data_IF_761903137352
#
_entry.id   IF_761903137352
#
_cell.length_a   1.000
_cell.length_b   1.000
_cell.length_c   1.000
_cell.angle_alpha   90.00
_cell.angle_beta   90.00
_cell.angle_gamma   90.00
#
_symmetry.space_group_name_H-M   'P 1'
#
loop_
_entity.id
_entity.type
_entity.pdbx_description
1 polymer ?
#
# COMPACT_ATOMS: atom_id res chain seq x y z
N UNK A 1 6.63 -29.82 -12.71
CA UNK A 1 7.35 -28.74 -13.71
C UNK A 1 6.22 -27.08 -13.80
N UNK A 2 7.09 -26.52 -13.50
CA UNK A 2 6.65 -24.76 -13.48
C UNK A 2 6.89 -24.61 -15.23
N UNK A 3 6.25 -23.67 -15.88
CA UNK A 3 6.14 -22.87 -16.80
C UNK A 3 7.88 -22.01 -17.19
N UNK A 4 8.71 -22.71 -18.22
CA UNK A 4 9.73 -22.16 -18.65
C UNK A 4 9.79 -20.58 -19.29
N UNK A 5 10.44 -20.11 -19.27
CA UNK A 5 10.52 -18.72 -19.76
C UNK A 5 9.89 -18.26 -20.91
N UNK A 6 9.82 -19.18 -21.97
CA UNK A 6 9.26 -19.55 -23.04
C UNK A 6 7.78 -19.36 -23.43
N UNK A 7 7.45 -20.11 -22.74
CA UNK A 7 6.05 -20.26 -22.29
C UNK A 7 5.22 -19.36 -21.36
N UNK A 8 6.05 -18.70 -20.70
CA UNK A 8 5.46 -17.24 -19.68
C UNK A 8 5.47 -16.59 -21.01
N UNK A 9 6.48 -16.31 -21.80
CA UNK A 9 5.88 -14.89 -22.95
C UNK A 9 5.02 -15.57 -23.59
N UNK A 10 4.85 -16.46 -24.28
CA UNK A 10 3.54 -16.76 -25.30
C UNK A 10 2.56 -16.85 -24.22
N UNK A 11 2.28 -17.09 -22.96
CA UNK A 11 1.11 -16.90 -21.89
C UNK A 11 0.58 -14.78 -21.93
N UNK A 12 1.83 -14.67 -21.99
CA UNK A 12 1.54 -12.48 -21.67
C UNK A 12 1.10 -12.52 -23.03
N UNK A 13 2.06 -12.66 -24.38
CA UNK A 13 1.55 -12.49 -25.76
C UNK A 13 -0.16 -12.62 -25.77
N UNK A 14 -0.33 -13.76 -25.49
CA UNK A 14 -1.88 -14.60 -25.60
C UNK A 14 -2.84 -13.30 -24.62
N UNK A 15 -2.24 -13.00 -23.27
CA UNK A 15 -3.07 -12.28 -22.22
C UNK A 15 -3.28 -10.94 -22.87
N UNK A 16 -2.16 -10.32 -23.68
CA UNK A 16 -2.18 -9.12 -24.36
C UNK A 16 -3.28 -8.97 -25.26
N UNK A 17 -3.21 -10.16 -25.90
CA UNK A 17 -3.93 -10.06 -27.49
C UNK A 17 -5.65 -10.52 -26.88
N UNK A 18 -6.17 -10.80 -25.52
CA UNK A 18 -6.99 -10.90 -25.52
C UNK A 18 -7.76 -9.96 -24.15
N UNK A 19 -7.02 -9.23 -23.94
CA UNK A 19 -7.15 -8.11 -22.95
C UNK A 19 -6.84 -6.86 -23.30
N UNK A 20 -5.69 -6.35 -24.33
CA UNK A 20 -4.76 -5.48 -24.74
C UNK A 20 -3.79 -5.45 -23.97
N UNK A 21 -2.88 -4.83 -24.03
CA UNK A 21 -1.77 -4.46 -24.11
C UNK A 21 -1.89 -2.53 -22.98
N UNK A 22 -2.96 -2.38 -22.77
CA UNK A 22 -3.32 -1.36 -22.00
C UNK A 22 -3.88 -1.61 -20.55
N UNK A 23 -4.76 -2.84 -20.59
CA UNK A 23 -5.47 -2.73 -19.94
C UNK A 23 -4.73 -3.83 -18.80
N UNK A 24 -3.59 -4.67 -18.68
CA UNK A 24 -2.76 -5.31 -17.38
C UNK A 24 -1.88 -3.77 -16.83
N UNK A 25 -1.34 -3.04 -17.31
CA UNK A 25 -0.94 -1.84 -16.93
C UNK A 25 -1.77 -1.08 -16.01
N UNK A 26 -3.17 -0.78 -16.37
CA UNK A 26 -4.36 0.03 -16.01
C UNK A 26 -5.03 -0.65 -14.91
N UNK A 27 -5.08 -2.43 -14.95
CA UNK A 27 -5.35 -3.11 -13.70
C UNK A 27 -4.39 -3.00 -12.49
N UNK A 28 -3.05 -3.34 -12.81
CA UNK A 28 -2.23 -3.16 -11.62
C UNK A 28 -1.72 -1.85 -11.28
N UNK A 29 -2.26 -0.67 -11.97
CA UNK A 29 -1.87 0.49 -11.25
C UNK A 29 -3.26 1.01 -10.51
N UNK A 30 -4.44 0.55 -10.74
CA UNK A 30 -5.62 0.59 -9.77
C UNK A 30 -5.55 -0.45 -8.91
N UNK A 31 -5.41 -1.83 -8.77
CA UNK A 31 -5.01 -2.72 -7.69
C UNK A 31 -4.03 -1.95 -6.77
N UNK A 32 -2.87 -1.60 -7.42
CA UNK A 32 -1.96 -1.00 -6.27
C UNK A 32 -2.04 0.21 -5.81
N UNK A 33 -3.06 0.96 -6.42
CA UNK A 33 -3.86 2.33 -5.21
C UNK A 33 -4.70 1.83 -4.50
N UNK A 34 -5.34 1.00 -5.15
CA UNK A 34 -6.61 0.23 -4.21
C UNK A 34 -6.11 -0.24 -2.79
N UNK A 35 -4.87 -1.07 -3.30
CA UNK A 35 -4.16 -2.10 -1.92
C UNK A 35 -3.42 -0.91 -1.36
N UNK A 36 -2.78 0.14 -1.52
CA UNK A 36 -2.51 1.66 -0.50
C UNK A 36 -3.09 2.24 0.12
N UNK A 37 -4.44 2.76 -0.22
CA UNK A 37 -5.37 3.31 0.09
C UNK A 37 -6.52 2.05 1.22
N UNK A 38 -6.31 1.06 0.48
CA UNK A 38 -6.47 -0.19 2.41
C UNK A 38 -5.61 -0.40 3.30
N UNK A 39 -4.56 -0.09 3.06
CA UNK A 39 -3.38 -0.22 4.16
C UNK A 39 -3.48 1.19 4.78
N UNK A 40 -3.45 1.93 3.97
CA UNK A 40 -3.44 3.19 5.08
C UNK A 40 -4.94 3.29 5.75
N UNK A 41 -6.00 3.37 5.21
CA UNK A 41 -6.98 3.03 6.39
C UNK A 41 -6.82 2.36 7.56
N UNK A 42 -6.40 0.77 6.83
CA UNK A 42 -6.12 -0.14 8.28
C UNK A 42 -5.37 0.31 9.03
N UNK A 43 -4.36 0.74 8.61
CA UNK A 43 -3.40 1.76 9.50
C UNK A 43 -3.57 2.85 10.82
N UNK A 44 -4.53 3.95 9.99
CA UNK A 44 -4.94 4.98 11.07
C UNK A 44 -6.56 4.41 11.69
N UNK A 45 -7.02 3.03 11.73
CA UNK A 45 -7.67 2.35 12.21
C UNK A 45 -7.22 1.78 13.61
N UNK A 46 -6.09 1.39 13.28
CA UNK A 46 -5.25 0.35 14.45
C UNK A 46 -4.10 1.08 15.19
N UNK A 47 -3.70 2.53 14.86
CA UNK A 47 -2.79 3.63 15.50
C UNK A 47 -3.78 4.00 16.28
N UNK A 48 -2.98 4.01 17.39
CA UNK A 48 -3.98 4.75 18.45
C UNK A 48 -3.65 6.49 18.09
N UNK A 49 -4.73 6.91 18.53
CA UNK A 49 -4.49 8.89 17.61
C UNK A 49 -3.56 9.46 18.27
N UNK A 50 -2.74 10.19 18.00
CA UNK A 50 -1.52 10.85 18.86
C UNK A 50 -2.28 11.43 19.97
N UNK A 51 -3.62 11.66 20.26
CA UNK A 51 -4.31 12.46 20.93
C UNK A 51 -4.11 11.29 22.17
N UNK A 52 -4.51 9.52 21.71
CA UNK A 52 -4.66 8.50 22.64
C UNK A 52 -2.90 8.28 23.10
N UNK A 53 -1.89 8.57 22.22
CA UNK A 53 -1.03 8.03 22.81
C UNK A 53 -0.29 8.98 23.69
N UNK A 54 -0.58 10.26 23.11
CA UNK A 54 -0.16 11.46 24.40
C UNK A 54 -0.80 10.92 25.61
N UNK A 55 -2.01 10.97 26.03
CA UNK A 55 -2.56 10.58 26.94
C UNK A 55 -1.95 9.14 27.91
N UNK A 56 -1.53 8.31 27.15
CA UNK A 56 -0.64 7.05 27.64
C UNK A 56 0.59 7.30 28.23
N UNK A 57 1.12 8.58 27.45
CA UNK A 57 2.24 8.99 27.96
C UNK A 57 2.42 10.11 29.18
N UNK A 58 0.81 10.28 29.79
CA UNK A 58 0.77 11.48 30.92
C UNK A 58 0.75 12.94 30.49
N UNK A 59 0.18 12.74 29.12
CA UNK A 59 -0.14 14.61 28.57
C UNK A 59 1.26 15.21 28.63
N UNK A 60 2.23 14.59 28.59
CA UNK A 60 3.37 15.57 28.39
C UNK A 60 3.42 15.61 26.38
N UNK A 61 3.32 16.61 25.45
CA UNK A 61 3.64 16.43 24.39
C UNK A 61 5.30 16.89 24.03
N UNK A 62 5.96 16.26 22.74
CA UNK A 62 6.89 16.27 22.63
C UNK A 62 7.41 17.71 22.38
N UNK A 63 6.37 19.11 22.34
CA UNK A 63 6.59 20.21 21.89
C UNK A 63 7.09 21.19 23.22
N UNK A 64 6.45 20.55 24.58
CA UNK A 64 7.14 21.21 25.79
C UNK A 64 8.43 20.81 26.25
N UNK A 65 8.97 19.89 25.59
CA UNK A 65 10.27 19.23 26.38
C UNK A 65 11.09 19.77 25.65
N UNK A 66 10.79 20.19 24.01
CA UNK A 66 11.95 20.97 23.58
C UNK A 66 11.98 22.66 23.52
N UNK A 67 11.22 23.04 24.59
CA UNK A 67 11.27 24.73 25.06
C UNK A 67 11.46 25.02 25.89
N UNK A 68 12.62 24.14 26.94
CA UNK A 68 13.68 23.64 27.65
C UNK A 68 15.09 23.79 27.74
N UNK A 69 15.37 23.06 26.49
CA UNK A 69 16.93 23.48 25.73
C UNK A 69 16.68 24.93 25.41
#
# INVERSE_FOLDING_TARGET
MAPGPTELIIIGILAIFLFGAKRIPDLARNLGRAKGEFHAGISDVTSPSSAEIDMDRGGVSDDVANENE
#
